data_IF_254603520360
#
_entry.id   IF_254603520360
#
_cell.length_a   1.000
_cell.length_b   1.000
_cell.length_c   1.000
_cell.angle_alpha   90.00
_cell.angle_beta   90.00
_cell.angle_gamma   90.00
#
_symmetry.space_group_name_H-M   'P 1'
#
loop_
_entity.id
_entity.type
_entity.pdbx_description
1 polymer ?
#
# COMPACT_ATOMS: atom_id res chain seq x y z
N UNK A 1 -14.92 -10.86 -1.47
CA UNK A 1 -14.68 -10.97 -2.81
C UNK A 1 -14.76 -10.03 -3.51
N UNK A 2 -14.85 -10.04 -4.81
CA UNK A 2 -15.06 -8.71 -5.24
C UNK A 2 -16.12 -8.43 -5.17
N UNK A 3 -17.47 -8.34 -4.34
CA UNK A 3 -18.45 -7.67 -3.92
C UNK A 3 -17.75 -6.70 -2.75
N UNK A 4 -16.99 -7.13 -1.88
CA UNK A 4 -16.67 -6.39 -0.63
C UNK A 4 -15.98 -5.07 -1.19
N UNK A 5 -15.80 -4.60 -2.16
CA UNK A 5 -14.97 -3.75 -2.94
C UNK A 5 -14.19 -3.02 -1.99
N UNK A 6 -12.96 -4.33 -2.08
CA UNK A 6 -12.04 -4.02 -1.27
C UNK A 6 -10.73 -2.92 -1.91
N UNK A 7 -10.34 -1.84 -0.93
CA UNK A 7 -8.73 -1.10 -1.23
C UNK A 7 -7.84 -2.01 -1.95
N UNK A 8 -7.33 -1.41 -2.93
CA UNK A 8 -6.11 -1.99 -4.01
C UNK A 8 -5.03 -1.36 -3.61
N UNK A 9 -4.33 -2.18 -3.56
CA UNK A 9 -2.56 -1.75 -3.59
C UNK A 9 -1.97 -2.45 -4.55
N UNK A 10 -1.75 -1.69 -5.53
CA UNK A 10 -1.03 -1.81 -6.92
C UNK A 10 0.24 -1.30 -7.27
N UNK A 11 1.40 -2.29 -7.81
CA UNK A 11 2.21 -1.96 -7.91
C UNK A 11 3.26 -2.57 -9.02
N UNK A 12 3.39 -1.26 -10.06
CA UNK A 12 4.46 -1.46 -11.06
C UNK A 12 6.14 -2.15 -10.69
N UNK A 13 6.15 -3.08 -10.74
CA UNK A 13 7.52 -3.43 -11.03
C UNK A 13 8.28 -4.09 -12.37
N UNK A 14 9.62 -4.62 -12.52
CA UNK A 14 10.01 -4.90 -13.26
C UNK A 14 10.92 -5.92 -12.95
N UNK A 15 11.00 -7.27 -12.70
CA UNK A 15 12.03 -8.43 -12.23
C UNK A 15 13.22 -8.24 -12.47
N UNK A 16 14.02 -7.21 -14.09
CA UNK A 16 15.42 -7.25 -13.73
C UNK A 16 15.99 -5.77 -13.39
N UNK A 17 14.79 -4.95 -12.40
CA UNK A 17 15.43 -3.85 -11.59
C UNK A 17 15.56 -3.87 -10.30
N UNK A 18 17.00 -3.57 -10.30
CA UNK A 18 17.62 -3.42 -9.05
C UNK A 18 16.55 -2.76 -7.97
N UNK A 19 16.03 -1.70 -8.34
CA UNK A 19 14.84 -0.64 -7.85
C UNK A 19 13.75 -1.51 -7.68
N UNK A 20 13.08 -2.13 -7.93
CA UNK A 20 12.02 -2.98 -8.02
C UNK A 20 11.90 -4.34 -6.47
N UNK A 21 13.59 -4.38 -7.22
CA UNK A 21 13.91 -5.81 -6.17
C UNK A 21 14.28 -4.96 -4.37
N UNK A 22 14.69 -4.07 -4.24
CA UNK A 22 14.95 -3.52 -3.17
C UNK A 22 13.51 -2.99 -2.39
N UNK A 23 12.43 -2.74 -3.08
CA UNK A 23 11.09 -2.14 -3.07
C UNK A 23 10.02 -3.53 -2.41
N UNK A 24 10.48 -4.41 -3.21
CA UNK A 24 10.02 -5.95 -2.96
C UNK A 24 10.05 -5.87 -1.29
N UNK A 25 10.61 -5.19 -0.44
CA UNK A 25 10.36 -5.42 1.03
C UNK A 25 9.42 -4.35 1.75
N UNK A 26 8.80 -3.33 1.08
CA UNK A 26 7.78 -2.48 1.45
C UNK A 26 6.47 -2.97 0.91
N UNK A 27 6.76 -4.32 -0.17
CA UNK A 27 5.05 -4.44 -0.63
C UNK A 27 4.99 -5.44 0.39
N UNK A 28 6.15 -6.13 0.68
CA UNK A 28 5.67 -7.43 2.04
C UNK A 28 5.50 -6.88 2.88
N UNK A 29 5.57 -5.54 3.32
CA UNK A 29 5.16 -5.28 4.74
C UNK A 29 3.95 -4.98 4.78
N UNK A 30 2.88 -3.97 3.35
CA UNK A 30 1.85 -3.81 2.86
C UNK A 30 0.71 -5.12 2.81
N UNK A 31 1.33 -5.97 2.91
CA UNK A 31 1.08 -7.80 2.54
C UNK A 31 0.60 -8.19 4.23
N UNK A 32 1.61 -7.99 4.86
CA UNK A 32 1.58 -8.45 6.22
C UNK A 32 0.50 -7.52 6.74
N UNK A 33 0.65 -6.72 6.77
CA UNK A 33 -0.67 -5.52 7.51
C UNK A 33 -2.16 -5.64 7.05
N UNK A 34 -2.09 -5.50 5.84
CA UNK A 34 -3.46 -4.93 4.92
C UNK A 34 -3.77 -6.41 4.12
N UNK A 35 -3.16 -6.64 3.78
CA UNK A 35 -3.34 -8.71 2.62
C UNK A 35 -4.77 -9.02 3.12
N UNK A 36 -5.04 -9.26 4.42
CA UNK A 36 -6.52 -9.57 4.64
C UNK A 36 -7.54 -8.61 4.38
N UNK A 37 -7.47 -7.65 4.45
CA UNK A 37 -8.74 -6.41 3.95
C UNK A 37 -8.57 -5.26 2.59
N UNK A 38 -7.69 -5.59 1.75
CA UNK A 38 -7.09 -5.02 0.86
C UNK A 38 -6.63 -5.87 -0.31
N UNK A 39 -6.78 -5.49 -1.34
CA UNK A 39 -6.38 -6.34 -2.40
C UNK A 39 -5.03 -6.04 -3.20
N UNK A 40 -4.07 -6.87 -2.96
CA UNK A 40 -2.66 -6.06 -3.81
C UNK A 40 -2.28 -7.10 -4.53
N UNK A 41 -1.34 -6.43 -5.69
CA UNK A 41 -1.73 -6.51 -7.12
C UNK A 41 -0.43 -6.05 -7.88
N UNK A 42 0.66 -6.78 -8.25
CA UNK A 42 2.11 -6.42 -8.54
C UNK A 42 1.69 -6.74 -9.85
N UNK A 43 1.76 -5.98 -10.61
CA UNK A 43 1.99 -5.74 -12.27
C UNK A 43 3.32 -6.00 -12.94
N UNK A 44 3.84 -7.10 -13.54
CA UNK A 44 5.15 -6.84 -14.39
C UNK A 44 4.81 -5.36 -15.29
N UNK A 45 5.42 -4.46 -15.46
CA UNK A 45 5.43 -3.75 -16.75
C UNK A 45 5.42 -4.11 -17.95
N UNK A 46 6.30 -5.71 -18.34
CA UNK A 46 6.46 -6.50 -19.67
C UNK A 46 5.48 -6.62 -19.98
N UNK A 47 4.21 -7.17 -18.96
CA UNK A 47 3.34 -7.39 -19.15
C UNK A 47 2.21 -6.46 -19.74
N UNK A 48 2.58 -5.46 -19.52
CA UNK A 48 1.10 -4.29 -20.19
C UNK A 48 1.62 -4.30 -21.96
N UNK A 49 0.23 -4.24 -22.74
CA UNK A 49 1.02 -4.48 -23.94
C UNK A 49 0.86 -3.32 -24.35
N UNK A 50 1.85 -2.52 -25.32
CA UNK A 50 1.66 -1.09 -26.06
C UNK A 50 0.35 -0.91 -26.72
N UNK A 51 -0.52 0.35 -26.09
CA UNK A 51 -1.57 0.74 -26.79
C UNK A 51 -1.13 2.09 -27.16
N UNK A 52 -2.08 3.21 -27.96
CA UNK A 52 -2.00 4.65 -28.07
C UNK A 52 -2.83 4.95 -27.26
N UNK A 53 -4.07 4.62 -26.37
CA UNK A 53 -4.73 4.63 -25.34
C UNK A 53 -5.20 3.53 -25.08
N UNK A 54 -5.30 3.71 -23.41
CA UNK A 54 -5.81 2.95 -22.31
C UNK A 54 -6.94 3.33 -21.85
N UNK A 55 -7.85 2.04 -21.42
CA UNK A 55 -9.19 2.36 -20.57
C UNK A 55 -8.53 2.33 -19.21
N UNK A 56 -9.45 3.12 -18.36
CA UNK A 56 -9.20 3.72 -17.00
C UNK A 56 -9.29 2.32 -16.26
N UNK A 57 -9.61 0.69 -16.82
CA UNK A 57 -9.72 -0.21 -16.09
C UNK A 57 -8.58 -0.91 -16.33
N UNK A 58 -7.97 -0.21 -17.32
CA UNK A 58 -6.53 -1.18 -18.05
C UNK A 58 -5.00 -0.65 -16.95
N UNK A 59 -4.17 -1.72 -16.70
CA UNK A 59 -3.03 -1.37 -15.91
C UNK A 59 -2.22 -0.16 -16.66
N UNK A 60 -1.90 -0.20 -18.06
CA UNK A 60 -1.40 1.24 -18.99
C UNK A 60 -1.93 2.13 -18.53
N UNK A 61 -3.54 2.33 -17.84
CA UNK A 61 -4.00 3.98 -18.21
C UNK A 61 -3.25 4.41 -16.60
N UNK A 62 -2.83 3.44 -15.66
CA UNK A 62 -1.38 3.89 -14.49
C UNK A 62 -0.44 4.20 -14.67
N UNK A 63 -0.18 3.33 -15.20
CA UNK A 63 1.41 3.15 -15.62
C UNK A 63 1.90 4.62 -16.12
N UNK A 64 2.83 4.90 -15.50
CA UNK A 64 3.80 6.19 -15.85
C UNK A 64 5.20 6.31 -16.22
N UNK A 65 5.74 4.90 -17.08
CA UNK A 65 7.03 4.63 -17.35
C UNK A 65 8.55 5.14 -17.01
N UNK A 66 7.76 4.61 -15.39
CA UNK A 66 9.03 3.87 -14.44
C UNK A 66 8.74 3.00 -13.21
N UNK A 67 9.75 2.44 -12.75
CA UNK A 67 9.77 1.35 -11.98
C UNK A 67 10.45 1.31 -10.55
N UNK A 68 10.38 1.54 -9.46
CA UNK A 68 9.00 0.55 -8.99
C UNK A 68 7.90 2.02 -8.89
N UNK A 69 6.69 1.90 -8.97
CA UNK A 69 5.64 2.54 -9.04
C UNK A 69 4.60 2.23 -8.66
N UNK A 70 3.74 2.81 -7.60
CA UNK A 70 2.69 2.40 -6.47
C UNK A 70 1.40 3.25 -6.70
N UNK A 71 0.19 2.37 -6.43
CA UNK A 71 -1.32 2.95 -6.49
C UNK A 71 -1.81 2.71 -5.19
N UNK A 72 -2.47 3.75 -4.18
CA UNK A 72 -3.80 2.82 -3.59
C UNK A 72 -4.87 3.51 -4.19
N UNK A 73 -5.89 2.23 -4.45
CA UNK A 73 -7.09 2.57 -4.33
C UNK A 73 -8.32 2.45 -3.65
N UNK A 74 -8.99 3.62 -3.47
CA UNK A 74 -10.03 3.57 -2.21
C UNK A 74 -11.55 2.36 -2.27
N UNK A 75 -12.26 2.24 -1.51
CA UNK A 75 -13.30 1.13 -1.95
C UNK A 75 -14.21 1.63 -3.13
N UNK A 76 -14.36 3.11 -3.24
CA UNK A 76 -14.96 3.91 -4.57
C UNK A 76 -14.62 3.52 -5.80
N UNK A 77 -12.93 3.13 -5.79
CA UNK A 77 -12.15 2.80 -6.91
C UNK A 77 -11.70 4.22 -7.18
N UNK A 78 -11.32 5.02 -6.40
CA UNK A 78 -10.73 6.79 -6.52
C UNK A 78 -8.77 6.18 -5.98
N UNK A 79 -8.17 6.57 -6.91
CA UNK A 79 -6.70 6.89 -6.40
C UNK A 79 -6.40 8.06 -5.23
N UNK A 80 -6.17 7.25 -4.51
CA UNK A 80 -5.64 8.02 -3.45
C UNK A 80 -3.99 8.02 -2.84
N UNK A 81 -3.93 7.65 -3.96
CA UNK A 81 -2.43 7.37 -3.98
C UNK A 81 -1.85 7.24 -5.26
N UNK A 82 -0.80 8.18 -6.02
CA UNK A 82 0.00 7.46 -7.28
C UNK A 82 1.35 7.95 -7.02
N UNK A 83 2.45 6.98 -6.63
CA UNK A 83 3.88 7.24 -6.64
C UNK A 83 4.95 6.69 -7.19
N UNK A 84 6.22 7.25 -7.46
CA UNK A 84 7.14 6.58 -8.27
C UNK A 84 8.60 6.28 -6.86
N UNK A 85 9.29 5.40 -7.47
CA UNK A 85 10.37 5.30 -6.42
C UNK A 85 10.03 4.16 -5.48
N UNK A 86 11.21 4.55 -4.58
CA UNK A 86 10.84 3.76 -3.15
C UNK A 86 10.09 4.18 -2.05
N UNK A 87 9.01 4.36 -2.27
CA UNK A 87 7.79 5.21 -1.71
C UNK A 87 7.85 4.10 -0.18
N UNK A 88 8.10 4.96 0.88
CA UNK A 88 7.95 4.69 2.42
C UNK A 88 6.56 3.71 2.53
N UNK A 89 6.93 2.61 3.49
CA UNK A 89 5.75 1.81 4.10
C UNK A 89 4.79 2.85 4.45
N UNK A 90 5.21 3.65 5.49
CA UNK A 90 4.54 4.68 6.32
C UNK A 90 3.74 5.45 5.15
N UNK A 91 3.96 6.07 4.34
CA UNK A 91 2.87 7.13 3.41
C UNK A 91 1.85 5.95 2.79
N UNK A 92 2.09 4.76 2.77
CA UNK A 92 1.13 3.87 2.29
C UNK A 92 0.30 3.37 3.06
N UNK A 93 0.61 3.43 4.55
CA UNK A 93 -0.10 2.89 6.04
C UNK A 93 -0.67 3.98 5.69
N UNK A 94 -0.53 5.68 5.77
CA UNK A 94 -1.65 6.87 6.16
C UNK A 94 -2.88 6.89 5.38
N UNK A 95 -2.54 6.31 3.94
CA UNK A 95 -3.48 5.99 3.61
C UNK A 95 -4.97 5.17 3.33
N UNK A 96 -4.03 3.79 3.87
CA UNK A 96 -4.74 2.48 4.20
C UNK A 96 -5.92 2.97 5.96
N UNK A 97 -4.60 3.86 6.70
CA UNK A 97 -5.39 4.21 7.76
C UNK A 97 -6.49 5.24 7.51
N UNK A 98 -6.67 6.18 6.57
CA UNK A 98 -7.44 6.75 6.47
C UNK A 98 -8.79 5.78 5.68
N UNK A 99 -8.59 5.15 4.91
CA UNK A 99 -9.67 4.17 4.19
C UNK A 99 -10.52 3.66 5.07
N UNK A 100 -9.62 2.83 6.05
CA UNK A 100 -10.10 2.04 7.53
C UNK A 100 -10.63 2.42 8.52
N UNK A 101 -10.52 3.83 8.35
CA UNK A 101 -10.85 4.72 9.29
C UNK A 101 -10.25 4.67 11.11
N UNK A 102 -8.80 4.67 10.93
CA UNK A 102 -8.23 3.96 12.04
C UNK A 102 -7.02 5.15 12.51
N UNK A 103 -6.94 5.44 13.95
CA UNK A 103 -6.26 6.45 14.21
C UNK A 103 -4.71 6.46 13.58
N UNK A 104 -3.96 7.83 13.39
CA UNK A 104 -3.20 7.89 13.21
C UNK A 104 -1.98 7.33 13.47
N UNK A 105 -0.98 7.20 12.94
CA UNK A 105 0.55 6.45 13.86
C UNK A 105 1.05 7.00 15.08
N UNK A 106 1.14 8.55 14.80
CA UNK A 106 1.27 9.28 16.25
C UNK A 106 0.38 9.06 17.49
N UNK A 107 -0.55 8.40 16.94
CA UNK A 107 -1.89 8.33 18.10
C UNK A 107 -1.55 7.01 18.51
N UNK A 108 -1.79 6.05 17.09
CA UNK A 108 -1.42 4.92 17.84
C UNK A 108 0.21 4.18 18.31
N UNK A 109 1.15 5.23 18.55
CA UNK A 109 2.29 5.64 19.09
C UNK A 109 2.09 5.98 20.73
N UNK A 110 1.41 6.79 20.84
CA UNK A 110 1.14 7.44 22.30
C UNK A 110 0.31 6.42 22.82
N UNK A 111 -0.43 5.57 22.51
CA UNK A 111 -1.31 4.56 23.06
C UNK A 111 -0.75 3.68 23.49
N UNK A 112 0.00 2.65 22.80
CA UNK A 112 0.87 1.94 22.93
C UNK A 112 1.90 2.01 24.28
N UNK A 113 2.50 3.40 24.43
CA UNK A 113 3.33 3.89 25.41
C UNK A 113 2.69 3.95 26.74
N UNK A 114 1.24 4.52 26.67
CA UNK A 114 0.50 4.10 27.79
C UNK A 114 0.27 3.34 28.64
N UNK A 115 -0.06 2.27 27.57
CA UNK A 115 -0.77 1.01 28.26
C UNK A 115 0.56 0.16 28.56
N UNK A 116 1.78 0.23 27.81
CA UNK A 116 2.92 -0.37 28.57
C UNK A 116 3.57 -0.14 30.33
N UNK A 117 3.12 1.30 30.22
CA UNK A 117 3.36 2.38 31.46
C UNK A 117 2.37 2.11 32.49
N UNK A 118 0.81 1.69 32.38
CA UNK A 118 0.16 0.90 32.94
C UNK A 118 0.19 0.02 33.54
N UNK A 119 0.66 -1.59 32.96
CA UNK A 119 0.79 -2.37 33.23
C UNK A 119 2.13 -2.35 34.26
N UNK A 120 3.29 -1.64 33.81
CA UNK A 120 4.11 -1.63 34.14
C UNK A 120 4.43 -1.43 36.07
N UNK A 121 3.19 -0.03 35.72
CA UNK A 121 2.13 0.09 37.70
C UNK A 121 1.77 -0.63 38.26
N UNK A 122 0.76 -1.61 38.19
CA UNK A 122 -0.05 -2.42 38.43
C UNK A 122 0.73 -3.84 38.88
N UNK A 123 2.11 -4.17 38.25
CA UNK A 123 3.02 -5.13 38.49
C UNK A 123 4.18 -4.69 39.76
N UNK A 124 3.84 -3.37 40.31
CA UNK A 124 4.78 -3.20 41.23
C UNK A 124 4.62 -2.40 42.76
N UNK A 125 3.20 -3.15 42.94
CA UNK A 125 2.60 -3.22 44.22
C UNK A 125 2.56 -4.92 45.18
#
# INVERSE_FOLDING_TARGET
>A
SLAEHKPVFLAFYLDDSSDSKRYAISISRVQEFYGKVAEIIPISVDSIPFKEAYDPTEPGYYYSGSVPQVLVFNQSGEVVLNKKGQVPFEEIDDEFRKIFNLLPRTETAKLQRRAFNEFSSELAQ
#
